data_IF_257315992806
#
_entry.id   IF_257315992806
#
_cell.length_a   1.000
_cell.length_b   1.000
_cell.length_c   1.000
_cell.angle_alpha   90.00
_cell.angle_beta   90.00
_cell.angle_gamma   90.00
#
_symmetry.space_group_name_H-M   'P 1'
#
loop_
_entity.id
_entity.type
_entity.pdbx_description
1 polymer ?
#
# COMPACT_ATOMS: atom_id res chain seq x y z
N UNK A 1 -0.46 19.11 24.02
CA UNK A 1 -0.13 17.75 24.59
C UNK A 1 1.36 16.94 24.69
N UNK A 2 1.67 16.53 25.14
CA UNK A 2 3.03 15.48 24.80
C UNK A 2 2.57 13.72 24.81
N UNK A 3 3.07 13.34 23.62
CA UNK A 3 2.92 11.85 23.69
C UNK A 3 4.23 10.97 23.90
N UNK A 4 4.72 10.27 24.51
CA UNK A 4 5.70 9.19 24.59
C UNK A 4 5.16 7.98 24.17
N UNK A 5 5.78 6.90 23.35
CA UNK A 5 5.21 5.63 23.21
C UNK A 5 6.59 4.69 23.28
N UNK A 6 6.15 3.90 24.45
CA UNK A 6 7.65 3.01 24.73
C UNK A 6 7.44 1.40 24.77
N UNK A 7 8.18 1.00 24.12
CA UNK A 7 8.34 -0.37 23.99
C UNK A 7 8.85 -0.95 25.45
N UNK A 8 8.01 -1.85 25.34
CA UNK A 8 8.07 -2.76 26.97
C UNK A 8 8.22 -4.11 26.41
N UNK A 9 9.31 -5.15 27.09
CA UNK A 9 9.49 -6.80 26.66
C UNK A 9 8.55 -7.59 27.37
N UNK A 10 7.78 -6.89 28.33
CA UNK A 10 6.55 -7.74 29.30
C UNK A 10 5.33 -7.31 29.11
N UNK A 11 4.41 -7.81 29.85
CA UNK A 11 2.91 -7.80 29.41
C UNK A 11 3.19 -7.18 31.15
N UNK A 12 2.30 -6.26 31.54
CA UNK A 12 1.54 -5.60 32.51
C UNK A 12 -0.02 -6.58 32.77
N UNK A 13 0.13 -7.39 34.33
CA UNK A 13 -1.05 -7.64 34.44
C UNK A 13 -1.53 -6.62 35.85
N UNK A 14 -3.05 -7.02 36.01
CA UNK A 14 -3.38 -6.16 37.11
C UNK A 14 -2.54 -5.89 38.36
N UNK A 15 -1.67 -6.90 38.61
CA UNK A 15 -0.82 -7.30 39.77
C UNK A 15 0.60 -6.05 39.34
N UNK A 16 0.81 -6.12 38.69
CA UNK A 16 2.40 -5.40 37.94
C UNK A 16 2.48 -4.23 37.21
N UNK A 17 1.23 -3.62 36.56
CA UNK A 17 0.94 -2.53 36.00
C UNK A 17 1.32 -1.58 37.12
N UNK A 18 1.92 -0.35 36.20
CA UNK A 18 1.92 1.01 37.44
C UNK A 18 1.24 1.53 38.08
N UNK A 19 1.00 2.06 39.08
CA UNK A 19 -0.14 2.32 40.29
C UNK A 19 -0.13 4.01 40.58
N UNK A 20 1.70 3.65 40.61
CA UNK A 20 1.99 5.12 40.76
C UNK A 20 3.05 5.90 40.02
N UNK A 21 3.16 7.54 39.58
CA UNK A 21 3.96 7.95 38.80
C UNK A 21 4.90 7.63 39.19
N UNK A 22 5.78 7.50 40.05
CA UNK A 22 7.32 7.12 40.38
C UNK A 22 7.69 5.60 39.50
N UNK A 23 6.71 4.61 39.74
CA UNK A 23 6.62 3.05 38.57
C UNK A 23 6.81 3.17 37.46
N UNK A 24 6.39 4.35 37.16
CA UNK A 24 6.13 4.94 35.44
C UNK A 24 7.27 5.49 35.29
N UNK A 25 8.13 6.58 36.27
CA UNK A 25 9.01 7.17 35.95
C UNK A 25 10.64 5.89 36.18
N UNK A 26 10.26 5.30 36.71
CA UNK A 26 11.38 4.42 36.98
C UNK A 26 11.44 3.49 35.60
N UNK A 27 9.96 3.48 34.74
CA UNK A 27 9.81 2.74 33.64
C UNK A 27 10.67 3.69 32.85
N UNK A 28 10.25 4.67 31.96
CA UNK A 28 10.58 5.35 31.15
C UNK A 28 12.02 6.02 31.37
N UNK A 29 12.46 6.04 32.56
CA UNK A 29 14.13 6.31 32.70
C UNK A 29 14.46 5.11 32.34
N UNK A 30 14.34 4.09 32.42
CA UNK A 30 14.98 2.59 31.74
C UNK A 30 14.90 2.19 30.31
N UNK A 31 14.22 3.27 29.68
CA UNK A 31 14.11 2.78 28.54
C UNK A 31 14.22 3.70 27.37
N UNK A 32 13.96 5.34 27.86
CA UNK A 32 14.41 6.21 27.45
C UNK A 32 16.07 6.68 27.67
N UNK A 33 16.77 7.53 26.49
CA UNK A 33 17.51 8.49 26.35
C UNK A 33 17.48 9.40 27.41
N UNK A 34 18.50 10.26 28.36
CA UNK A 34 18.47 11.08 29.00
C UNK A 34 17.80 12.33 28.20
N UNK A 35 17.86 12.55 26.67
CA UNK A 35 17.66 13.78 26.06
C UNK A 35 16.33 13.17 26.07
N UNK A 36 15.32 12.48 25.94
CA UNK A 36 13.99 12.31 25.27
C UNK A 36 13.01 12.39 26.98
N UNK A 37 14.01 12.14 27.99
CA UNK A 37 13.19 11.67 28.61
C UNK A 37 13.27 13.44 29.85
N UNK A 38 14.21 13.89 29.20
CA UNK A 38 14.74 15.38 29.69
C UNK A 38 13.05 16.18 28.86
N UNK A 39 13.25 15.98 27.13
CA UNK A 39 12.15 16.51 26.87
C UNK A 39 10.83 16.40 27.22
N UNK A 40 10.83 15.19 27.15
CA UNK A 40 9.54 14.75 27.76
C UNK A 40 8.76 15.98 29.11
N UNK A 41 10.02 15.97 29.98
CA UNK A 41 8.93 16.06 31.25
C UNK A 41 10.06 17.49 31.35
N UNK A 42 10.57 18.25 30.32
CA UNK A 42 10.75 19.58 29.85
C UNK A 42 9.19 20.66 30.30
N UNK A 43 9.32 21.87 31.30
CA UNK A 43 8.68 22.49 31.74
C UNK A 43 7.63 23.57 30.38
N UNK A 44 6.54 22.75 30.07
CA UNK A 44 5.91 23.12 29.31
C UNK A 44 4.76 24.11 29.35
N UNK A 45 4.39 25.45 29.33
CA UNK A 45 3.17 25.98 29.61
C UNK A 45 1.94 25.37 30.28
N UNK A 46 1.70 25.46 31.78
CA UNK A 46 1.56 24.92 32.81
C UNK A 46 -0.06 24.67 32.55
N UNK A 47 -0.40 24.11 31.33
CA UNK A 47 -2.00 23.39 31.27
C UNK A 47 -1.99 22.67 30.43
N UNK A 48 -0.38 21.85 29.58
CA UNK A 48 -0.79 21.09 29.09
C UNK A 48 -0.30 19.35 29.63
N UNK A 49 -1.24 18.20 29.05
CA UNK A 49 -1.55 17.12 29.52
C UNK A 49 -0.34 16.45 29.08
N UNK A 50 -0.02 15.05 29.79
CA UNK A 50 1.39 14.48 28.87
C UNK A 50 1.02 12.89 28.80
N UNK A 51 1.13 12.08 27.99
CA UNK A 51 0.63 10.87 27.61
C UNK A 51 2.00 9.53 27.15
N UNK A 52 1.53 8.58 27.96
CA UNK A 52 2.68 7.59 28.15
C UNK A 52 2.20 6.19 27.57
N UNK A 53 2.53 5.79 26.66
CA UNK A 53 1.97 4.83 26.03
C UNK A 53 2.75 3.85 26.35
N UNK A 54 2.59 2.44 26.58
CA UNK A 54 3.51 1.54 27.14
C UNK A 54 3.40 0.27 25.89
N UNK A 55 4.25 -0.05 24.58
CA UNK A 55 3.79 -1.05 24.13
C UNK A 55 4.30 -2.48 24.53
N UNK A 56 3.23 -3.10 24.89
CA UNK A 56 3.70 -4.75 25.49
C UNK A 56 3.43 -5.90 24.45
N UNK A 57 4.12 -7.03 24.17
CA UNK A 57 3.71 -7.72 23.25
C UNK A 57 2.57 -8.36 23.26
N UNK A 58 1.86 -8.39 24.35
CA UNK A 58 0.07 -8.75 24.09
C UNK A 58 -0.50 -8.01 24.68
N UNK A 59 -0.43 -6.69 24.49
CA UNK A 59 -1.50 -5.58 25.37
C UNK A 59 -0.65 -4.16 24.66
N UNK A 60 -1.34 -3.14 25.16
CA UNK A 60 -0.94 -1.74 24.98
C UNK A 60 -1.51 -1.25 25.99
N UNK A 61 -0.69 0.04 27.17
CA UNK A 61 -0.95 0.45 28.32
C UNK A 61 -0.95 1.88 28.31
N UNK A 62 -2.17 3.04 28.15
CA UNK A 62 -1.59 4.48 28.38
C UNK A 62 -1.75 5.10 29.30
N UNK A 63 -1.16 5.93 29.82
CA UNK A 63 -1.26 6.88 30.94
C UNK A 63 -1.31 8.33 30.66
N UNK A 64 -2.09 9.05 30.95
CA UNK A 64 -2.49 10.32 31.06
C UNK A 64 -1.63 10.66 32.15
N UNK A 65 -0.79 11.97 32.36
CA UNK A 65 -0.59 12.42 33.36
C UNK A 65 -0.70 13.93 33.53
N UNK A 66 -1.88 13.96 34.42
CA UNK A 66 -2.38 15.34 34.62
C UNK A 66 -1.35 16.62 34.12
N UNK A 67 -1.68 17.58 33.29
CA UNK A 67 -0.80 19.01 33.63
C UNK A 67 -1.68 20.03 33.43
N UNK A 68 -2.75 20.01 33.65
CA UNK A 68 -4.10 21.10 33.25
C UNK A 68 -4.17 21.95 34.65
N UNK A 69 -5.08 23.29 34.73
CA UNK A 69 -4.90 23.90 35.76
C UNK A 69 -5.17 23.59 37.25
N UNK A 70 -5.14 24.03 38.20
CA UNK A 70 -5.59 23.85 39.53
C UNK A 70 -6.71 23.71 39.63
N UNK A 71 -7.37 22.83 40.40
CA UNK A 71 -8.76 22.44 40.64
C UNK A 71 -9.10 23.32 42.17
N UNK A 72 -9.27 24.37 42.08
CA UNK A 72 -9.98 25.10 43.11
C UNK A 72 -11.33 24.40 44.23
N UNK A 73 -11.10 23.61 44.95
CA UNK A 73 -12.13 22.97 45.90
C UNK A 73 -11.94 23.99 46.86
N UNK A 74 -13.58 25.39 46.51
CA UNK A 74 -13.62 26.25 47.33
C UNK A 74 -13.98 25.28 48.74
N UNK A 75 -13.17 25.26 49.74
CA UNK A 75 -13.40 24.93 51.08
C UNK A 75 -12.32 25.32 52.06
N UNK A 76 -12.78 26.93 52.92
CA UNK A 76 -11.36 27.57 53.79
C UNK A 76 -10.30 27.72 53.16
N UNK A 77 -9.47 28.35 53.98
CA UNK A 77 -8.23 28.91 54.22
C UNK A 77 -7.13 27.83 53.47
N UNK A 78 -7.24 27.36 52.41
CA UNK A 78 -5.97 26.09 52.22
C UNK A 78 -5.48 26.81 50.72
N UNK A 79 -4.20 27.00 50.84
CA UNK A 79 -3.63 27.04 49.66
C UNK A 79 -3.96 26.21 48.29
N UNK A 80 -3.64 26.86 47.14
CA UNK A 80 -3.88 26.06 45.65
C UNK A 80 -2.69 25.06 45.24
N UNK A 81 -3.71 23.62 45.64
CA UNK A 81 -2.96 22.60 45.22
C UNK A 81 -2.85 22.00 43.87
N UNK A 82 -1.21 21.83 43.53
CA UNK A 82 -2.07 21.54 41.72
C UNK A 82 -3.00 20.53 42.01
N UNK A 83 -3.44 19.71 40.71
CA UNK A 83 -4.10 19.14 40.75
C UNK A 83 -3.29 17.69 41.18
N UNK A 84 -3.81 16.32 41.88
CA UNK A 84 -3.29 15.29 42.42
C UNK A 84 -2.55 14.72 41.54
N UNK A 85 -1.43 14.19 41.03
CA UNK A 85 -0.55 14.04 39.76
C UNK A 85 -1.40 12.72 39.59
N UNK A 86 -2.41 12.16 39.69
CA UNK A 86 -2.98 10.56 39.91
C UNK A 86 -2.57 10.36 38.38
N UNK A 87 -1.97 9.10 38.21
CA UNK A 87 -1.60 8.62 37.22
C UNK A 87 -3.04 8.00 36.36
N UNK A 88 -3.51 8.37 35.51
CA UNK A 88 -4.81 8.18 34.98
C UNK A 88 -4.54 7.16 34.22
N UNK A 89 -5.23 5.71 33.89
CA UNK A 89 -5.01 4.92 33.35
C UNK A 89 -5.95 5.39 31.80
N UNK A 90 -5.23 5.49 30.86
CA UNK A 90 -6.04 5.01 29.61
C UNK A 90 -6.46 4.04 28.94
N UNK A 91 -7.68 3.75 28.47
CA UNK A 91 -7.68 2.61 27.17
C UNK A 91 -7.26 3.15 26.22
N UNK A 92 -6.38 2.28 25.76
CA UNK A 92 -5.73 2.33 24.50
C UNK A 92 -5.72 0.99 23.23
N UNK A 93 -6.18 1.60 21.95
CA UNK A 93 -6.43 0.69 21.05
C UNK A 93 -5.19 0.94 20.03
N UNK A 94 -4.46 -0.13 19.65
CA UNK A 94 -3.59 -0.01 18.47
C UNK A 94 -3.80 0.15 16.87
N UNK A 95 -3.64 0.95 16.38
CA UNK A 95 -3.89 1.43 15.24
C UNK A 95 -2.63 1.04 13.92
N UNK A 96 -1.81 1.38 14.68
CA UNK A 96 -0.37 1.16 13.63
C UNK A 96 -0.31 -0.76 12.75
N UNK A 97 0.97 -0.29 11.11
CA UNK A 97 1.03 -1.16 10.74
C UNK A 97 1.46 -2.42 10.93
N UNK A 98 2.14 -2.26 11.93
CA UNK A 98 2.57 -3.81 12.80
C UNK A 98 1.53 -4.78 13.56
N UNK A 99 0.14 -3.56 14.24
CA UNK A 99 -0.55 -3.99 14.88
C UNK A 99 -1.66 -4.39 14.05
N UNK A 100 -2.14 -3.66 13.23
CA UNK A 100 -3.47 -3.78 11.85
C UNK A 100 -2.98 -4.64 10.77
N UNK A 101 -2.21 -5.09 10.58
CA UNK A 101 -1.80 -6.22 8.86
C UNK A 101 -1.77 -7.49 10.12
N UNK A 102 -0.66 -7.57 11.30
CA UNK A 102 0.13 -8.86 11.42
C UNK A 102 -0.05 -9.18 12.99
N UNK A 103 -0.49 -8.06 13.64
CA UNK A 103 -0.48 -8.29 15.53
C UNK A 103 0.78 -8.72 15.69
N UNK A 104 1.97 -7.83 15.11
CA UNK A 104 3.28 -8.01 15.45
C UNK A 104 4.03 -9.47 14.64
N UNK A 105 3.06 -10.06 14.07
CA UNK A 105 3.65 -11.56 14.01
C UNK A 105 4.32 -11.59 12.69
N UNK A 106 3.70 -10.66 12.16
CA UNK A 106 4.46 -10.49 10.61
C UNK A 106 5.58 -9.62 10.33
N UNK A 107 6.21 -10.35 10.76
CA UNK A 107 7.98 -9.35 10.49
C UNK A 107 8.40 -8.95 9.46
N UNK A 108 7.44 -8.79 8.21
CA UNK A 108 7.77 -7.78 6.89
C UNK A 108 7.29 -6.66 7.14
N UNK A 109 6.46 -6.41 7.48
CA UNK A 109 5.51 -4.83 8.15
C UNK A 109 6.57 -3.71 8.39
N UNK A 110 7.36 -4.19 9.42
CA UNK A 110 8.22 -2.88 9.79
C UNK A 110 9.25 -2.21 8.53
N UNK A 111 9.62 -3.54 7.58
CA UNK A 111 10.27 -3.40 6.47
C UNK A 111 9.27 -2.26 5.35
N UNK A 112 8.28 -3.03 5.00
CA UNK A 112 7.53 -2.50 4.18
C UNK A 112 6.82 -0.95 4.56
N UNK A 113 6.78 -0.51 6.01
CA UNK A 113 6.92 0.63 6.13
C UNK A 113 7.70 1.83 6.26
N UNK A 114 8.76 1.35 5.84
CA UNK A 114 9.72 2.14 4.78
C UNK A 114 10.42 2.43 3.84
N UNK A 115 9.45 1.44 2.71
CA UNK A 115 9.53 1.27 1.76
C UNK A 115 8.68 3.05 0.94
N UNK A 116 9.19 2.96 0.08
CA UNK A 116 8.40 3.79 -0.82
C UNK A 116 7.87 3.38 -2.57
N UNK A 117 6.71 3.24 -2.89
CA UNK A 117 6.45 2.40 -4.03
C UNK A 117 5.75 3.77 -4.98
N UNK A 118 6.10 3.66 -6.21
CA UNK A 118 5.64 4.52 -7.33
C UNK A 118 4.53 3.84 -7.97
N UNK A 119 3.45 4.04 -8.00
CA UNK A 119 2.22 3.39 -8.71
C UNK A 119 2.15 4.30 -9.89
N UNK A 120 2.19 3.97 -11.31
CA UNK A 120 1.56 4.35 -12.21
C UNK A 120 0.34 4.20 -13.31
N UNK A 121 -0.63 4.69 -13.03
CA UNK A 121 -1.95 4.56 -13.16
C UNK A 121 -2.67 4.04 -11.58
N UNK A 122 -4.06 4.70 -11.83
CA UNK A 122 -4.35 4.47 -11.02
C UNK A 122 -6.41 4.24 -11.10
N UNK A 123 -6.49 3.78 -12.32
CA UNK A 123 -7.56 2.59 -12.75
C UNK A 123 -8.30 1.98 -11.87
N UNK A 124 -9.29 0.69 -12.34
CA UNK A 124 -9.87 -0.49 -12.15
C UNK A 124 -8.51 -1.30 -11.09
N UNK A 125 -7.39 -1.43 -11.80
CA UNK A 125 -6.28 -2.38 -11.17
C UNK A 125 -5.67 -1.71 -10.65
N UNK A 126 -4.98 -0.62 -10.62
CA UNK A 126 -4.02 0.14 -9.90
C UNK A 126 -4.69 1.39 -8.81
N UNK A 127 -6.24 1.18 -8.60
CA UNK A 127 -6.82 1.55 -7.10
C UNK A 127 -6.99 1.00 -6.34
N UNK A 128 -7.34 -0.76 -7.14
CA UNK A 128 -7.07 -1.67 -5.71
C UNK A 128 -5.78 -1.59 -5.33
N UNK A 129 -4.98 -2.04 -5.95
CA UNK A 129 -3.61 -2.38 -5.74
C UNK A 129 -2.84 -1.57 -5.06
N UNK A 130 -3.46 -0.16 -4.80
CA UNK A 130 -2.76 0.97 -3.72
C UNK A 130 -3.50 0.63 -2.73
N UNK A 131 -4.53 0.48 -2.50
CA UNK A 131 -5.14 0.05 -1.52
C UNK A 131 -4.80 -1.25 -0.56
N UNK A 132 -4.52 -2.15 -1.12
CA UNK A 132 -4.19 -3.50 -0.68
C UNK A 132 -2.56 -3.71 -0.43
N UNK A 133 -2.19 -2.77 -1.19
CA UNK A 133 -0.54 -2.58 -0.95
C UNK A 133 -0.33 -1.57 0.89
N UNK A 134 -1.25 -0.75 0.82
CA UNK A 134 -1.00 0.24 2.00
C UNK A 134 -1.87 -0.73 2.77
N UNK A 135 -2.58 -1.50 2.76
CA UNK A 135 -3.43 -2.83 3.97
C UNK A 135 -2.52 -3.54 4.34
N UNK A 136 -1.24 -3.82 3.55
CA UNK A 136 -0.50 -5.18 3.68
C UNK A 136 0.87 -4.20 4.49
N UNK A 137 1.01 -3.19 4.65
CA UNK A 137 2.06 -2.36 5.72
C UNK A 137 3.15 -1.76 4.80
N UNK A 138 2.98 -1.46 3.43
CA UNK A 138 3.19 -0.51 2.83
C UNK A 138 3.30 1.50 2.92
N UNK A 139 4.29 1.92 3.53
CA UNK A 139 4.64 3.17 4.48
C UNK A 139 4.44 4.24 3.55
N UNK A 140 5.33 4.17 2.29
CA UNK A 140 4.50 5.42 1.37
C UNK A 140 4.15 4.88 -0.40
N UNK A 141 3.19 5.37 -0.86
CA UNK A 141 3.32 5.51 -1.99
C UNK A 141 3.34 6.82 -2.63
N UNK A 142 3.63 6.76 -4.05
CA UNK A 142 3.54 7.32 -5.28
C UNK A 142 2.32 7.63 -6.09
N UNK A 143 1.36 8.00 -6.20
CA UNK A 143 0.26 7.65 -7.58
C UNK A 143 0.22 8.75 -8.69
N UNK A 144 0.35 8.61 -9.43
CA UNK A 144 0.10 9.11 -11.22
C UNK A 144 -0.58 9.00 -12.03
N UNK A 145 -1.17 9.66 -12.28
CA UNK A 145 -3.07 9.60 -12.91
C UNK A 145 -3.58 11.02 -13.85
N UNK A 146 -3.43 10.59 -14.86
CA UNK A 146 -4.03 11.88 -15.18
C UNK A 146 -5.60 12.32 -15.27
N UNK A 147 -5.79 11.09 -15.18
CA UNK A 147 -7.57 10.99 -15.59
C UNK A 147 -8.21 11.30 -14.64
N UNK A 148 -9.54 11.55 -14.92
CA UNK A 148 -10.73 12.06 -13.90
C UNK A 148 -11.75 10.73 -13.85
N UNK A 149 -12.16 10.13 -12.95
CA UNK A 149 -13.30 9.25 -12.73
C UNK A 149 -14.38 9.31 -13.54
N UNK A 150 -14.96 8.46 -14.29
CA UNK A 150 -15.98 8.89 -15.01
C UNK A 150 -17.19 7.45 -14.80
N UNK A 151 -18.30 7.80 -15.16
CA UNK A 151 -19.63 6.75 -14.76
C UNK A 151 -19.26 5.20 -15.16
N UNK A 152 -18.63 5.53 -16.68
CA UNK A 152 -18.07 4.24 -16.72
C UNK A 152 -17.31 3.45 -15.92
N UNK A 153 -16.45 3.70 -15.19
CA UNK A 153 -15.51 3.40 -14.22
C UNK A 153 -15.94 2.53 -13.05
N UNK A 154 -17.38 3.13 -12.38
CA UNK A 154 -17.82 2.81 -11.25
C UNK A 154 -18.08 1.77 -10.56
N UNK A 155 -18.37 0.71 -11.89
CA UNK A 155 -18.31 -0.81 -11.85
C UNK A 155 -17.14 -1.43 -11.65
N UNK A 156 -16.14 -0.84 -11.51
CA UNK A 156 -14.45 -1.89 -11.29
C UNK A 156 -13.54 -1.01 -10.42
N UNK A 157 -13.69 0.52 -10.48
CA UNK A 157 -12.84 0.97 -9.40
C UNK A 157 -13.38 0.99 -8.73
N UNK A 158 -12.10 1.46 -7.55
CA UNK A 158 -12.24 1.66 -5.98
C UNK A 158 -13.32 2.51 -5.65
N UNK A 159 -13.45 3.41 -6.06
CA UNK A 159 -13.82 4.82 -5.89
C UNK A 159 -15.39 4.58 -6.69
N UNK A 160 -16.46 5.34 -5.87
CA UNK A 160 -17.57 5.18 -6.28
C UNK A 160 -17.92 5.86 -6.91
N UNK A 161 -19.38 6.20 -7.41
CA UNK A 161 -20.57 7.26 -7.97
C UNK A 161 -19.75 8.83 -7.38
N UNK A 162 -19.51 9.17 -5.88
CA UNK A 162 -19.22 9.98 -5.36
C UNK A 162 -17.70 10.79 -5.97
N UNK A 163 -17.31 10.02 -6.75
CA UNK A 163 -15.92 10.52 -6.94
C UNK A 163 -16.23 10.80 -8.47
N UNK A 164 -17.18 10.51 -9.08
CA UNK A 164 -17.11 10.85 -10.74
C UNK A 164 -17.00 12.34 -11.23
N UNK A 165 -16.11 12.64 -12.25
CA UNK A 165 -15.34 14.05 -12.89
C UNK A 165 -14.41 14.47 -11.21
N UNK A 166 -13.91 13.69 -10.38
CA UNK A 166 -12.77 14.05 -9.64
C UNK A 166 -11.77 13.53 -10.06
N UNK A 167 -10.28 13.88 -9.92
CA UNK A 167 -8.86 13.14 -9.97
C UNK A 167 -8.58 12.21 -9.87
N UNK A 168 -8.56 11.17 -10.60
CA UNK A 168 -8.43 9.58 -10.13
C UNK A 168 -7.49 9.33 -8.94
N UNK A 169 -6.32 10.10 -9.14
CA UNK A 169 -4.87 9.94 -8.24
C UNK A 169 -5.22 10.46 -7.17
N UNK A 170 -5.72 11.94 -7.01
CA UNK A 170 -6.26 12.54 -5.71
C UNK A 170 -7.31 11.94 -4.84
N UNK A 171 -8.68 11.46 -5.49
CA UNK A 171 -9.31 11.15 -4.84
C UNK A 171 -9.20 9.28 -4.19
N UNK A 172 -8.24 8.16 -4.53
CA UNK A 172 -7.77 7.45 -4.65
C UNK A 172 -6.70 7.56 -3.71
N UNK A 173 -5.72 8.74 -3.21
CA UNK A 173 -5.14 8.92 -2.49
C UNK A 173 -5.59 9.36 -0.82
N UNK A 174 -6.81 10.03 -1.43
CA UNK A 174 -7.60 10.41 0.00
C UNK A 174 -8.43 9.40 0.39
N UNK A 175 -8.71 8.48 -0.33
CA UNK A 175 -9.69 7.38 0.08
C UNK A 175 -8.85 6.35 1.00
N UNK A 176 -7.98 5.97 0.42
CA UNK A 176 -6.58 5.13 1.12
C UNK A 176 -6.39 5.70 2.52
N UNK A 177 -5.71 7.16 2.20
CA UNK A 177 -4.94 7.61 3.30
C UNK A 177 -6.76 7.64 4.61
N UNK A 178 -7.72 7.44 4.60
CA UNK A 178 -8.43 7.67 5.66
C UNK A 178 -8.40 6.12 5.81
N UNK A 179 -8.17 4.79 4.97
CA UNK A 179 -8.58 3.63 5.11
C UNK A 179 -7.29 3.01 6.07
N UNK A 180 -6.62 3.38 5.54
CA UNK A 180 -4.97 2.98 5.79
C UNK A 180 -3.82 3.78 6.74
N UNK A 181 -4.41 4.59 7.56
CA UNK A 181 -3.76 6.02 8.66
C UNK A 181 -2.38 5.61 8.15
N UNK A 182 -1.43 4.80 8.44
CA UNK A 182 -0.14 4.06 8.25
C UNK A 182 0.21 4.28 7.33
N UNK A 183 0.03 4.49 6.12
CA UNK A 183 0.31 4.97 4.82
C UNK A 183 0.01 6.15 5.00
N UNK A 184 1.50 6.49 4.33
CA UNK A 184 1.38 8.51 3.44
C UNK A 184 1.24 8.31 2.01
N UNK A 185 0.79 8.80 1.48
CA UNK A 185 0.25 9.16 -0.34
C UNK A 185 0.31 10.17 -0.94
N UNK A 186 1.29 10.12 -1.25
CA UNK A 186 1.11 11.28 -2.32
C UNK A 186 1.02 11.19 -3.71
N UNK A 187 -0.58 12.16 -4.74
CA UNK A 187 -0.90 12.13 -6.14
C UNK A 187 -0.53 13.29 -6.51
N UNK A 188 -0.48 12.43 -8.04
CA UNK A 188 -0.11 13.66 -9.15
C UNK A 188 -1.17 13.70 -10.37
N UNK A 189 -1.90 14.36 -10.53
CA UNK A 189 -2.64 14.40 -11.71
C UNK A 189 -2.16 15.52 -12.95
N UNK A 190 -1.40 14.21 -13.52
CA UNK A 190 -0.39 14.05 -14.45
C UNK A 190 -0.32 12.98 -15.42
N UNK A 191 0.34 13.17 -16.57
CA UNK A 191 0.40 11.63 -17.12
C UNK A 191 2.38 11.56 -16.83
N UNK A 192 2.38 10.45 -17.34
CA UNK A 192 3.91 9.70 -16.83
C UNK A 192 5.02 10.85 -17.02
N UNK A 193 5.03 10.47 -17.96
CA UNK A 193 6.01 11.13 -19.27
C UNK A 193 6.25 12.90 -18.34
N UNK A 194 5.10 13.27 -17.90
CA UNK A 194 5.30 14.88 -17.51
C UNK A 194 6.31 14.79 -16.20
N UNK A 195 5.84 13.46 -15.31
CA UNK A 195 6.50 13.41 -14.33
C UNK A 195 7.33 12.80 -13.89
N UNK A 196 7.80 12.53 -14.67
CA UNK A 196 9.26 11.47 -15.20
C UNK A 196 10.47 12.81 -15.74
N UNK A 197 9.68 13.80 -16.12
CA UNK A 197 10.46 14.99 -16.41
C UNK A 197 11.21 16.06 -15.91
N UNK A 198 10.24 15.92 -14.64
CA UNK A 198 10.26 16.57 -13.33
C UNK A 198 10.95 16.16 -12.19
N UNK A 199 11.01 15.04 -11.64
CA UNK A 199 11.33 14.10 -11.13
C UNK A 199 11.87 12.98 -10.71
N UNK A 200 12.80 12.57 -9.75
CA UNK A 200 13.79 11.43 -10.00
C UNK A 200 13.28 10.32 -9.22
N UNK A 201 13.15 8.83 -9.77
CA UNK A 201 13.01 7.95 -9.51
C UNK A 201 13.79 7.27 -8.56
N UNK A 202 15.13 8.19 -7.73
CA UNK A 202 16.03 7.59 -6.97
C UNK A 202 15.24 7.30 -5.49
N UNK A 203 14.15 8.14 -4.88
CA UNK A 203 13.20 7.72 -3.81
C UNK A 203 12.47 6.72 -3.57
N UNK A 204 12.91 5.73 -4.45
CA UNK A 204 11.62 4.75 -4.79
C UNK A 204 12.27 3.11 -4.69
N UNK A 205 11.76 2.47 -3.76
CA UNK A 205 12.38 1.01 -3.63
C UNK A 205 11.42 0.32 -4.79
N UNK A 206 10.22 0.42 -5.55
CA UNK A 206 9.85 -0.13 -6.51
C UNK A 206 8.74 1.07 -7.42
N UNK A 207 8.52 0.50 -8.77
CA UNK A 207 7.64 0.95 -9.29
C UNK A 207 6.71 -0.02 -10.20
N UNK A 208 5.38 0.47 -9.85
CA UNK A 208 4.51 -0.70 -10.89
C UNK A 208 3.46 0.52 -11.55
N UNK A 209 3.81 -0.39 -12.77
CA UNK A 209 2.85 -0.02 -14.21
C UNK A 209 1.80 -0.83 -14.26
N UNK A 210 0.42 -0.35 -14.08
CA UNK A 210 -1.03 -0.46 -14.11
C UNK A 210 -1.54 -0.29 -15.51
N UNK A 211 -1.01 0.91 -16.51
CA UNK A 211 -1.26 1.58 -17.18
C UNK A 211 -2.27 0.97 -18.64
N UNK A 212 -1.33 -0.02 -18.75
CA UNK A 212 -1.31 -1.09 -19.99
C UNK A 212 -0.68 -0.15 -21.69
N UNK A 213 -0.27 0.83 -21.11
CA UNK A 213 -0.17 1.88 -22.30
C UNK A 213 1.66 1.71 -22.87
N UNK A 214 1.85 1.80 -23.90
CA UNK A 214 3.50 1.08 -24.35
C UNK A 214 4.30 2.82 -23.89
N UNK A 215 3.39 3.81 -24.50
CA UNK A 215 4.75 5.07 -24.16
C UNK A 215 4.96 5.23 -22.78
N UNK A 216 3.63 4.93 -21.87
CA UNK A 216 4.53 4.80 -20.65
C UNK A 216 5.40 3.77 -20.13
N UNK A 217 5.47 2.59 -20.51
CA UNK A 217 6.71 1.84 -20.40
C UNK A 217 7.93 2.31 -20.93
N UNK A 218 7.61 2.87 -22.37
CA UNK A 218 9.48 3.68 -22.69
C UNK A 218 9.68 4.57 -22.03
N UNK A 219 8.63 5.53 -21.92
CA UNK A 219 9.11 6.83 -20.55
C UNK A 219 9.86 5.83 -19.20
N UNK A 220 9.20 5.15 -18.68
CA UNK A 220 9.42 4.53 -17.19
C UNK A 220 10.85 3.94 -17.61
N UNK A 221 11.13 3.09 -18.77
CA UNK A 221 12.43 2.33 -19.14
C UNK A 221 13.52 3.47 -19.39
N UNK A 222 13.39 4.32 -20.15
CA UNK A 222 14.51 5.59 -20.45
C UNK A 222 14.43 6.13 -19.06
N UNK A 223 14.28 6.79 -18.21
CA UNK A 223 14.71 6.46 -16.88
C UNK A 223 15.15 5.91 -15.75
N UNK A 224 15.06 4.60 -15.79
CA UNK A 224 14.90 3.24 -15.24
C UNK A 224 16.79 2.84 -15.64
N UNK A 225 17.23 3.35 -16.82
CA UNK A 225 18.68 3.18 -17.55
C UNK A 225 19.06 4.12 -16.46
N UNK A 226 19.20 5.38 -16.48
CA UNK A 226 19.94 6.47 -15.35
C UNK A 226 19.86 5.85 -13.81
N UNK A 227 18.36 5.16 -13.48
CA UNK A 227 18.34 4.78 -12.15
C UNK A 227 17.75 3.88 -11.58
N UNK A 228 18.32 2.86 -11.58
CA UNK A 228 18.00 1.75 -11.59
C UNK A 228 16.63 1.19 -10.63
N UNK A 229 15.77 0.94 -10.36
CA UNK A 229 14.91 0.78 -9.79
C UNK A 229 14.53 -0.22 -10.14
N UNK A 230 13.39 -1.27 -9.15
CA UNK A 230 12.67 -2.20 -9.71
C UNK A 230 11.22 -2.22 -10.12
N UNK A 231 10.86 -2.94 -11.34
CA UNK A 231 9.29 -2.51 -12.22
C UNK A 231 9.08 -3.45 -11.85
N UNK A 232 7.46 -3.44 -11.69
CA UNK A 232 6.78 -4.61 -11.37
C UNK A 232 5.80 -3.74 -12.90
N UNK A 233 5.47 -4.91 -14.00
CA UNK A 233 4.22 -4.58 -15.00
C UNK A 233 3.33 -5.49 -14.55
N UNK A 234 1.80 -5.03 -14.76
CA UNK A 234 0.73 -5.46 -14.47
C UNK A 234 -0.03 -5.18 -14.87
N UNK A 235 -1.38 -6.72 -15.69
CA UNK A 235 -2.15 -6.08 -16.90
C UNK A 235 -3.05 -7.50 -16.75
N UNK A 236 -4.37 -7.49 -17.16
CA UNK A 236 -5.07 -8.75 -17.48
C UNK A 236 -5.47 -8.47 -18.88
N UNK A 237 -6.07 -9.89 -19.47
CA UNK A 237 -6.28 -9.93 -20.89
C UNK A 237 -7.84 -10.19 -20.29
N UNK A 238 -8.55 -9.95 -21.70
CA UNK A 238 -10.21 -9.82 -22.08
C UNK A 238 -10.52 -10.68 -21.03
N UNK A 239 -11.63 -10.66 -20.72
CA UNK A 239 -12.69 -11.89 -20.22
C UNK A 239 -11.88 -11.99 -18.58
N UNK A 240 -10.71 -10.89 -18.10
CA UNK A 240 -9.61 -11.73 -17.21
C UNK A 240 -9.40 -13.18 -17.51
N UNK A 241 -9.44 -13.28 -18.65
CA UNK A 241 -8.79 -15.06 -19.30
C UNK A 241 -7.47 -15.49 -18.24
N UNK A 242 -6.96 -14.14 -18.44
CA UNK A 242 -5.42 -14.01 -17.45
C UNK A 242 -4.98 -12.63 -17.14
N UNK A 243 -4.22 -12.88 -16.27
CA UNK A 243 -3.69 -11.56 -15.61
C UNK A 243 -2.45 -11.95 -15.50
N UNK A 244 -1.35 -11.36 -15.37
CA UNK A 244 0.25 -11.27 -15.31
C UNK A 244 0.95 -9.89 -14.61
N UNK A 245 1.92 -10.58 -14.05
CA UNK A 245 3.15 -9.58 -13.43
C UNK A 245 3.89 -9.86 -13.51
N UNK A 246 4.48 -8.99 -14.44
CA UNK A 246 6.41 -9.32 -14.83
C UNK A 246 7.15 -8.01 -13.97
N UNK A 247 8.57 -9.41 -13.48
CA UNK A 247 9.12 -8.46 -12.66
C UNK A 247 10.05 -8.32 -13.51
N UNK A 248 10.74 -7.05 -13.47
CA UNK A 248 12.10 -6.44 -13.60
C UNK A 248 13.35 -6.06 -12.89
N UNK A 249 14.08 -6.62 -11.95
CA UNK A 249 15.30 -6.14 -11.14
C UNK A 249 15.78 -4.93 -12.13
N UNK A 250 15.88 -4.37 -11.23
CA UNK A 250 16.69 -2.91 -11.56
C UNK A 250 17.74 -2.91 -12.87
N UNK A 251 18.54 -4.16 -12.93
CA UNK A 251 19.33 -4.31 -14.24
C UNK A 251 19.12 -4.75 -15.27
N UNK A 252 17.49 -5.36 -15.06
CA UNK A 252 16.79 -5.71 -15.93
C UNK A 252 16.37 -5.02 -17.14
N UNK A 253 16.39 -4.87 -18.11
CA UNK A 253 15.63 -3.83 -19.50
C UNK A 253 14.18 -4.73 -19.56
N UNK A 254 13.25 -3.53 -19.99
CA UNK A 254 11.96 -4.46 -20.76
C UNK A 254 12.24 -4.27 -22.03
N UNK A 255 12.98 -3.04 -23.04
CA UNK A 255 13.15 -3.60 -24.10
C UNK A 255 14.41 -3.45 -24.98
N UNK A 256 15.21 -4.72 -24.68
CA UNK A 256 16.34 -5.19 -25.22
C UNK A 256 16.79 -5.15 -26.58
N UNK A 257 15.20 -5.07 -27.17
CA UNK A 257 15.33 -4.99 -28.62
C UNK A 257 15.45 -3.73 -29.34
N UNK A 258 14.65 -2.73 -28.44
CA UNK A 258 13.67 -1.39 -29.11
C UNK A 258 12.04 -1.91 -29.19
N UNK A 259 11.74 -3.70 -28.82
CA UNK A 259 9.90 -3.64 -29.01
C UNK A 259 9.46 -3.92 -27.41
N UNK A 260 8.31 -3.41 -27.55
CA UNK A 260 7.54 -3.60 -26.44
C UNK A 260 7.17 -4.95 -26.34
N UNK A 261 7.08 -6.02 -25.77
CA UNK A 261 7.24 -7.65 -24.98
C UNK A 261 5.72 -8.15 -24.80
N UNK A 262 5.27 -6.89 -24.17
CA UNK A 262 3.83 -6.96 -23.63
C UNK A 262 3.10 -8.29 -24.47
N UNK A 263 2.43 -8.11 -25.79
CA UNK A 263 1.63 -8.77 -26.84
C UNK A 263 2.74 -9.99 -26.93
N UNK A 264 3.76 -10.59 -26.60
CA UNK A 264 4.33 -11.54 -26.65
C UNK A 264 3.66 -12.59 -24.94
N UNK A 265 4.02 -12.30 -24.40
CA UNK A 265 3.90 -12.49 -22.80
C UNK A 265 2.42 -13.30 -22.86
N UNK A 266 1.06 -12.52 -23.58
CA UNK A 266 -0.22 -12.95 -23.90
C UNK A 266 -0.52 -14.38 -23.63
N UNK A 267 -1.52 -14.97 -22.68
CA UNK A 267 -1.73 -15.92 -22.56
C UNK A 267 -2.81 -16.95 -23.66
N UNK A 268 -3.23 -15.71 -24.26
CA UNK A 268 -4.35 -16.27 -25.54
C UNK A 268 -4.10 -15.58 -26.73
N UNK A 269 -4.48 -16.12 -27.78
CA UNK A 269 -4.52 -15.61 -29.18
C UNK A 269 -5.94 -14.89 -29.52
N UNK A 270 -5.44 -13.29 -29.21
CA UNK A 270 -6.59 -12.40 -29.39
C UNK A 270 -6.99 -12.01 -30.72
N UNK A 271 -7.98 -12.28 -31.20
CA UNK A 271 -8.29 -11.67 -32.31
C UNK A 271 -9.14 -10.10 -32.35
N UNK A 272 -8.40 -9.22 -33.44
CA UNK A 272 -8.44 -7.69 -33.38
C UNK A 272 -9.75 -7.46 -33.02
N UNK A 273 -10.87 -7.91 -33.25
CA UNK A 273 -12.28 -7.97 -33.28
C UNK A 273 -12.49 -7.90 -31.71
N UNK A 274 -11.66 -8.54 -30.61
CA UNK A 274 -11.83 -8.51 -28.94
C UNK A 274 -11.79 -7.47 -28.30
N UNK A 275 -11.37 -6.31 -28.63
CA UNK A 275 -10.75 -4.88 -28.30
C UNK A 275 -12.17 -4.41 -28.90
N UNK A 276 -13.05 -3.96 -28.18
CA UNK A 276 -13.80 -2.93 -28.47
C UNK A 276 -13.33 -1.56 -28.24
N UNK A 277 -13.33 -0.79 -28.92
CA UNK A 277 -13.31 0.43 -28.64
C UNK A 277 -14.23 1.22 -28.51
N UNK A 278 -14.17 2.20 -27.39
CA UNK A 278 -15.61 3.28 -26.64
C UNK A 278 -15.86 4.15 -27.84
N UNK A 279 -16.80 4.33 -28.58
CA UNK A 279 -17.17 5.21 -28.88
C UNK A 279 -16.81 6.68 -28.68
N UNK A 280 -15.72 7.55 -29.23
CA UNK A 280 -15.45 8.86 -28.53
C UNK A 280 -14.39 8.72 -27.42
N UNK A 281 -14.02 7.87 -26.45
CA UNK A 281 -12.61 8.10 -26.15
C UNK A 281 -12.03 6.72 -26.59
N UNK A 282 -10.55 7.24 -26.97
CA UNK A 282 -9.64 6.30 -27.42
C UNK A 282 -9.43 4.91 -26.71
N UNK A 283 -10.10 4.76 -25.37
CA UNK A 283 -9.95 3.43 -23.94
C UNK A 283 -10.57 2.18 -24.73
N UNK A 284 -9.74 1.06 -24.85
CA UNK A 284 -10.83 -0.14 -25.25
C UNK A 284 -11.77 -0.87 -23.92
N UNK A 285 -12.72 -0.80 -23.99
CA UNK A 285 -13.87 -1.69 -23.20
C UNK A 285 -13.21 -3.18 -22.67
N UNK A 286 -12.55 -3.41 -21.96
CA UNK A 286 -12.69 -4.86 -22.00
C UNK A 286 -14.04 -5.32 -20.72
N UNK A 287 -14.84 -6.08 -21.29
CA UNK A 287 -15.89 -6.99 -20.48
C UNK A 287 -15.28 -7.68 -19.34
N UNK A 288 -15.30 -7.31 -18.44
CA UNK A 288 -15.33 -8.28 -17.07
C UNK A 288 -16.06 -7.16 -15.69
N UNK A 289 -15.97 -8.17 -14.45
CA UNK A 289 -16.31 -8.09 -13.55
C UNK A 289 -15.95 -7.76 -12.22
N UNK A 290 -15.72 -7.16 -11.33
CA UNK A 290 -14.60 -7.09 -10.08
C UNK A 290 -14.06 -7.65 -9.28
N UNK A 291 -15.35 -8.69 -9.82
CA UNK A 291 -14.81 -10.53 -8.84
C UNK A 291 -13.44 -10.63 -9.96
N UNK A 292 -13.67 -10.81 -11.32
CA UNK A 292 -12.87 -11.63 -11.75
C UNK A 292 -11.76 -10.69 -12.09
N UNK A 293 -11.15 -9.13 -12.10
CA UNK A 293 -10.21 -8.61 -11.54
C UNK A 293 -9.67 -8.64 -10.45
N UNK A 294 -10.40 -9.84 -9.59
CA UNK A 294 -9.77 -9.80 -7.78
C UNK A 294 -8.47 -10.66 -8.37
N UNK A 295 -8.49 -11.66 -9.44
CA UNK A 295 -7.50 -12.49 -9.46
C UNK A 295 -6.00 -11.16 -9.99
N UNK A 296 -6.16 -10.75 -10.95
CA UNK A 296 -5.09 -9.86 -11.41
C UNK A 296 -4.46 -9.02 -10.25
N UNK A 297 -5.48 -8.43 -9.48
CA UNK A 297 -5.41 -7.83 -8.47
C UNK A 297 -4.56 -8.18 -7.53
N UNK A 298 -4.70 -9.75 -6.94
CA UNK A 298 -4.31 -10.19 -5.70
C UNK A 298 -2.59 -10.50 -6.46
N UNK A 299 -2.79 -11.08 -7.28
CA UNK A 299 -1.37 -12.06 -8.45
C UNK A 299 -0.80 -10.33 -8.24
N UNK A 300 -0.93 -9.21 -8.38
CA UNK A 300 0.31 -7.74 -8.57
C UNK A 300 0.48 -7.31 -7.53
N UNK A 301 -0.54 -7.03 -6.82
CA UNK A 301 -0.12 -6.86 -5.01
C UNK A 301 0.80 -7.52 -4.59
N UNK A 302 0.58 -9.41 -4.29
CA UNK A 302 1.78 -10.38 -3.54
C UNK A 302 2.87 -10.11 -4.46
N UNK A 303 2.79 -10.20 -5.87
CA UNK A 303 4.39 -9.53 -6.41
C UNK A 303 4.73 -8.44 -6.33
N UNK A 304 4.10 -7.14 -5.48
CA UNK A 304 4.61 -5.71 -5.47
C UNK A 304 5.30 -6.15 -4.08
N UNK A 305 4.91 -7.09 -3.02
CA UNK A 305 4.95 -7.19 -1.67
C UNK A 305 6.64 -8.19 -1.82
N UNK A 306 6.65 -9.40 -2.65
CA UNK A 306 7.21 -10.11 -2.61
C UNK A 306 8.89 -9.68 -3.01
N UNK A 307 8.78 -8.22 -4.00
CA UNK A 307 9.81 -7.60 -4.17
C UNK A 307 10.69 -6.64 -3.45
N UNK A 308 9.58 -5.93 -2.61
CA UNK A 308 9.93 -5.52 -1.66
C UNK A 308 10.13 -6.19 -0.31
N UNK A 309 10.19 -7.40 -0.09
CA UNK A 309 10.65 -8.65 1.01
C UNK A 309 12.03 -9.10 0.68
N UNK A 310 12.44 -9.16 -1.02
CA UNK A 310 13.50 -9.29 -1.04
C UNK A 310 13.40 -10.70 -1.62
N UNK A 311 12.11 -11.29 -2.14
CA UNK A 311 11.95 -12.78 -2.36
C UNK A 311 11.81 -13.08 -3.67
N UNK A 312 11.88 -11.63 -4.78
CA UNK A 312 12.13 -12.05 -5.97
C UNK A 312 13.72 -12.48 -6.74
N UNK A 313 14.47 -13.72 -6.36
CA UNK A 313 15.86 -13.96 -7.44
C UNK A 313 16.52 -12.97 -8.41
N UNK A 314 15.01 -13.72 -9.24
CA UNK A 314 15.41 -13.34 -10.71
C UNK A 314 14.56 -11.98 -11.37
N UNK A 315 14.36 -11.45 -12.59
CA UNK A 315 13.30 -11.04 -13.38
C UNK A 315 12.58 -12.33 -13.99
N UNK A 316 11.59 -12.14 -13.82
CA UNK A 316 10.56 -12.98 -13.53
C UNK A 316 8.94 -12.67 -14.23
N UNK A 317 8.48 -13.38 -14.97
CA UNK A 317 6.78 -13.64 -15.15
C UNK A 317 5.92 -14.35 -14.70
N UNK A 318 4.94 -13.92 -13.99
CA UNK A 318 4.15 -14.15 -12.87
C UNK A 318 2.84 -14.17 -13.91
N UNK A 319 2.40 -15.72 -14.16
CA UNK A 319 0.94 -15.27 -14.80
C UNK A 319 0.04 -16.39 -14.24
N UNK A 320 -1.45 -15.85 -14.16
CA UNK A 320 -2.56 -16.56 -13.77
C UNK A 320 -3.42 -16.38 -14.68
N UNK A 321 -3.94 -18.12 -15.13
CA UNK A 321 -4.52 -18.14 -16.65
C UNK A 321 -5.70 -18.96 -16.54
N UNK A 322 -7.25 -18.75 -17.10
CA UNK A 322 -8.04 -19.66 -16.94
C UNK A 322 -7.83 -20.97 -18.23
N UNK A 323 -8.98 -21.64 -17.57
CA UNK A 323 -8.85 -23.26 -18.61
C UNK A 323 -9.63 -22.69 -20.01
N UNK A 324 -9.26 -23.56 -21.05
CA UNK A 324 -9.63 -23.44 -22.84
C UNK A 324 -11.09 -23.25 -22.27
N UNK A 325 -11.68 -24.23 -21.67
CA UNK A 325 -13.16 -24.33 -21.02
C UNK A 325 -14.20 -22.71 -20.63
N UNK A 326 -13.17 -22.09 -20.35
CA UNK A 326 -13.42 -20.90 -19.73
C UNK A 326 -14.00 -19.92 -20.76
N UNK A 327 -12.74 -19.80 -21.95
CA UNK A 327 -12.38 -19.33 -22.95
C UNK A 327 -13.91 -19.88 -23.92
N UNK A 328 -14.30 -20.92 -23.93
CA UNK A 328 -14.97 -21.48 -24.95
C UNK A 328 -16.30 -20.94 -24.69
N UNK A 329 -16.91 -20.73 -23.30
CA UNK A 329 -17.98 -20.36 -22.30
C UNK A 329 -18.00 -19.12 -22.65
N UNK A 330 -17.01 -18.10 -23.02
CA UNK A 330 -17.13 -16.50 -23.53
C UNK A 330 -16.98 -16.53 -24.88
N UNK A 331 -16.36 -16.96 -25.69
CA UNK A 331 -16.35 -17.15 -26.94
C UNK A 331 -15.85 -18.11 -27.48
N UNK A 332 -16.33 -18.46 -28.75
CA UNK A 332 -15.87 -19.57 -29.47
C UNK A 332 -14.50 -19.46 -30.21
N UNK A 333 -13.94 -19.88 -30.47
CA UNK A 333 -12.08 -20.02 -31.64
C UNK A 333 -11.57 -19.36 -30.78
N UNK A 334 -11.42 -19.03 -29.45
CA UNK A 334 -10.29 -18.16 -29.04
C UNK A 334 -9.27 -19.71 -28.36
N UNK A 335 -8.05 -19.51 -28.85
CA UNK A 335 -7.33 -20.68 -28.17
C UNK A 335 -6.01 -20.18 -27.16
N UNK A 336 -5.53 -20.48 -26.36
CA UNK A 336 -4.70 -20.25 -25.26
C UNK A 336 -3.12 -21.00 -26.41
N UNK A 337 -2.33 -19.99 -26.16
CA UNK A 337 -0.81 -20.25 -26.56
C UNK A 337 -0.47 -21.39 -26.34
N UNK A 338 0.90 -21.87 -26.88
CA UNK A 338 1.01 -23.17 -25.79
C UNK A 338 1.55 -23.41 -24.70
N UNK A 339 2.49 -22.25 -24.36
CA UNK A 339 2.68 -21.89 -22.89
C UNK A 339 2.07 -22.29 -22.28
N UNK A 340 0.43 -21.75 -22.63
CA UNK A 340 -0.35 -21.57 -21.65
C UNK A 340 -1.29 -22.90 -21.15
N UNK A 341 -1.25 -23.53 -22.35
CA UNK A 341 -1.73 -25.12 -22.83
C UNK A 341 -1.70 -25.91 -20.79
N UNK A 342 -0.51 -25.64 -20.45
CA UNK A 342 -1.20 -26.33 -18.95
C UNK A 342 -1.66 -25.89 -18.06
N UNK A 343 -3.07 -24.82 -18.74
CA UNK A 343 -3.92 -24.43 -17.70
C UNK A 343 -4.40 -25.71 -17.42
N UNK A 344 -5.13 -26.13 -16.22
CA UNK A 344 -6.13 -27.21 -16.18
C UNK A 344 -7.24 -26.90 -16.50
N UNK A 345 -7.85 -28.11 -16.49
CA UNK A 345 -9.86 -27.99 -16.85
C UNK A 345 -10.57 -27.40 -15.48
N UNK A 346 -9.61 -26.66 -14.66
CA UNK A 346 -10.07 -26.04 -13.35
C UNK A 346 -10.14 -24.49 -14.17
N UNK A 347 -10.76 -24.19 -13.09
CA UNK A 347 -10.55 -22.16 -12.98
C UNK A 347 -9.55 -21.11 -12.89
N UNK A 348 -8.37 -21.79 -12.92
CA UNK A 348 -6.95 -21.21 -13.13
C UNK A 348 -6.09 -22.04 -12.80
N UNK A 349 -4.74 -21.35 -13.10
CA UNK A 349 -3.12 -22.06 -12.56
C UNK A 349 -2.21 -20.62 -12.45
N UNK A 350 -1.67 -20.69 -11.38
CA UNK A 350 -0.28 -19.77 -11.38
C UNK A 350 0.25 -20.45 -12.25
N UNK A 351 1.47 -19.54 -13.29
CA UNK A 351 2.54 -20.23 -14.02
C UNK A 351 3.46 -19.34 -13.64
N UNK A 352 4.93 -19.60 -13.33
CA UNK A 352 5.76 -18.50 -13.18
C UNK A 352 7.20 -19.20 -14.29
N UNK A 353 7.20 -17.95 -15.29
CA UNK A 353 8.46 -18.31 -16.41
C UNK A 353 9.40 -17.39 -16.11
N UNK A 354 10.24 -17.39 -16.97
CA UNK A 354 11.25 -16.76 -17.08
C UNK A 354 10.95 -15.37 -18.22
N UNK A 355 11.79 -14.44 -17.78
CA UNK A 355 11.58 -13.15 -18.79
C UNK A 355 11.72 -13.48 -20.43
N UNK A 356 12.71 -14.35 -20.54
CA UNK A 356 13.16 -14.74 -22.08
C UNK A 356 12.88 -15.70 -22.25
N UNK A 357 12.03 -16.77 -21.94
CA UNK A 357 11.93 -18.11 -21.53
C UNK A 357 10.61 -18.86 -21.56
#
# INVERSE_FOLDING_TARGET
MSVIDVPVDFAFSPATWPKKKQELDLILASRLSEVELREFNSPRKAAQHRIVLLRAPNGSYGYLLPGGPIQETKVGNRVAGRPNLWLLPLLVSRLDAAWTTGRDTNLDVPRRQLSHVLVIGAGALGSVVVDQIARAGVGRISIIDAEVMQSANVGRHLLGVEAVGLAKAKSVASHVMRASPSCRISAYSMTAERWLQQNSLAPFDLIIDLTGEPSVRYAVENVRLDNPVPLVIGWMEPYVAAAHACILLSDEPWLRSGADRLEQLQAVVWPDDVLQREPGCGSFFQSYTAVAAMHGIALIAETALDVLDGQVAKSEVRSWVRSQSFLNRHRSGLELRDWAKAAPTIDGVMLRRGLHG
#
